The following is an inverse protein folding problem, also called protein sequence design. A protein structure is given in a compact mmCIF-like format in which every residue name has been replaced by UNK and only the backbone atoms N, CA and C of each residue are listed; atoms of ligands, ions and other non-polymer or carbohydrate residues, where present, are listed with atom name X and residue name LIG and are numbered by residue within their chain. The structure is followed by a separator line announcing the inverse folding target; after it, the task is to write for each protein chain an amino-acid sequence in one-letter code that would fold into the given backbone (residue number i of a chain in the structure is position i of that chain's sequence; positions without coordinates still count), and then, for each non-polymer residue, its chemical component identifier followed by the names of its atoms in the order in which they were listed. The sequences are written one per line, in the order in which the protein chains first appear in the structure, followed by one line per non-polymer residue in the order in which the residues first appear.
data_IF_013447444156
#
_entry.id   IF_013447444156
#
_cell.length_a   1.000
_cell.length_b   1.000
_cell.length_c   1.000
_cell.angle_alpha   90.00
_cell.angle_beta   90.00
_cell.angle_gamma   90.00
#
_symmetry.space_group_name_H-M   'P 1'
#
loop_
_entity.id
_entity.type
_entity.pdbx_description
1 polymer ?
#
# COMPACT_ATOMS: atom_id res chain seq x y z
N UNK A 1 10.79 -8.02 -20.72
CA UNK A 1 10.74 -6.94 -21.13
C UNK A 1 11.13 -6.13 -20.19
N UNK A 2 11.72 -4.84 -20.96
CA UNK A 2 12.52 -3.74 -19.97
C UNK A 2 11.80 -3.30 -18.32
N UNK A 3 10.38 -3.48 -18.41
CA UNK A 3 9.55 -3.21 -17.18
C UNK A 3 9.19 -3.86 -16.35
N UNK A 4 9.92 -5.50 -16.59
CA UNK A 4 9.11 -6.72 -15.52
C UNK A 4 9.46 -6.42 -14.60
N UNK A 5 11.02 -5.65 -14.19
CA UNK A 5 11.07 -5.77 -12.80
C UNK A 5 11.17 -3.90 -12.02
N UNK A 6 10.26 -3.56 -13.08
CA UNK A 6 9.60 -2.15 -12.16
C UNK A 6 8.89 -2.53 -11.31
N UNK A 7 8.33 -1.82 -10.03
CA UNK A 7 7.63 -1.96 -8.88
C UNK A 7 7.38 -0.78 -8.23
N UNK A 8 6.44 -0.32 -8.33
CA UNK A 8 5.90 0.94 -7.21
C UNK A 8 6.67 0.42 -6.25
N UNK A 9 7.26 1.36 -5.05
CA UNK A 9 7.87 1.51 -3.90
C UNK A 9 6.97 1.29 -2.93
N UNK A 10 5.30 1.58 -3.33
CA UNK A 10 4.71 1.56 -1.97
C UNK A 10 3.97 0.49 -1.92
N UNK A 11 4.39 -0.53 -3.11
CA UNK A 11 3.43 -1.92 -2.67
C UNK A 11 3.84 -2.56 -1.51
N UNK A 12 5.32 -2.67 -1.53
CA UNK A 12 5.76 -3.30 -0.33
C UNK A 12 5.48 -2.53 0.63
N UNK A 13 5.57 -1.31 0.78
CA UNK A 13 4.91 -0.55 2.51
C UNK A 13 3.63 -0.99 2.74
N UNK A 14 2.75 -1.14 1.75
CA UNK A 14 1.40 -1.39 1.83
C UNK A 14 1.43 -3.02 2.41
N UNK A 15 2.20 -4.23 1.58
CA UNK A 15 1.96 -5.36 1.59
C UNK A 15 2.83 -5.94 3.55
N UNK A 16 3.65 -5.00 3.93
CA UNK A 16 4.54 -5.02 5.28
C UNK A 16 3.40 -4.48 6.11
N UNK A 17 2.32 -3.54 5.46
CA UNK A 17 1.71 -3.07 6.91
C UNK A 17 0.36 -3.73 6.66
N UNK A 18 -0.26 -4.41 5.98
CA UNK A 18 -1.60 -5.20 5.63
C UNK A 18 -1.01 -6.18 6.57
N UNK A 19 0.49 -7.16 6.60
CA UNK A 19 1.06 -7.93 7.07
C UNK A 19 0.80 -7.86 8.82
N UNK A 20 0.66 -6.88 9.00
CA UNK A 20 0.11 -6.16 10.62
C UNK A 20 -0.51 -6.14 11.10
N UNK A 21 -2.08 -5.88 10.18
CA UNK A 21 -3.12 -5.60 10.46
C UNK A 21 -3.49 -7.17 10.71
N UNK A 22 -4.38 -7.07 11.77
CA UNK A 22 -4.97 -8.50 12.71
C UNK A 22 -6.47 -8.28 11.67
N UNK A 23 -6.62 -7.29 11.58
CA UNK A 23 -7.97 -7.41 11.26
C UNK A 23 -8.38 -7.31 9.96
N UNK A 24 -7.08 -7.47 8.93
CA UNK A 24 -7.55 -7.88 7.44
C UNK A 24 -6.88 -9.43 7.29
N UNK A 25 -6.67 -10.06 8.48
CA UNK A 25 -6.56 -12.00 8.95
C UNK A 25 -8.14 -12.42 8.24
N UNK A 26 -8.09 -13.35 7.63
CA UNK A 26 -8.64 -13.75 6.66
C UNK A 26 -9.64 -13.47 5.69
N UNK A 27 -9.48 -12.03 5.38
CA UNK A 27 -10.27 -11.34 4.48
C UNK A 27 -10.24 -11.72 3.18
N UNK A 28 -11.10 -11.68 2.15
CA UNK A 28 -11.01 -12.37 0.66
C UNK A 28 -10.00 -11.75 0.12
N UNK A 29 -9.33 -12.54 -0.85
CA UNK A 29 -8.29 -11.90 -1.66
C UNK A 29 -8.88 -10.58 -2.61
N UNK A 30 -10.20 -10.76 -2.73
CA UNK A 30 -10.38 -9.69 -3.75
C UNK A 30 -11.12 -8.70 -3.08
N UNK A 31 -11.02 -8.50 -1.99
CA UNK A 31 -11.29 -7.05 -1.06
C UNK A 31 -9.75 -6.67 -0.77
N UNK A 32 -8.69 -7.85 -0.70
CA UNK A 32 -7.50 -6.86 -0.30
C UNK A 32 -6.71 -6.47 -1.71
N UNK A 33 -7.17 -7.06 -2.68
CA UNK A 33 -6.93 -6.41 -4.02
C UNK A 33 -7.42 -5.39 -4.31
N UNK A 34 -8.97 -4.95 -3.94
CA UNK A 34 -9.32 -3.71 -3.81
C UNK A 34 -8.69 -3.07 -3.05
N UNK A 35 -8.57 -3.39 -1.68
CA UNK A 35 -7.92 -2.26 -0.68
C UNK A 35 -6.70 -1.69 -0.86
N UNK A 36 -5.95 -2.67 -1.84
CA UNK A 36 -4.74 -2.42 -2.36
C UNK A 36 -4.09 -1.60 -3.81
N UNK A 37 -5.43 -1.18 -4.38
CA UNK A 37 -5.52 -0.46 -5.67
C UNK A 37 -5.84 1.06 -4.70
N UNK A 38 -7.07 0.85 -4.07
CA UNK A 38 -7.24 2.61 -3.63
C UNK A 38 -5.98 3.30 -2.38
N UNK A 39 -5.64 2.04 -1.80
CA UNK A 39 -4.31 2.79 -0.99
C UNK A 39 -3.06 3.46 -2.06
N UNK A 40 -2.93 2.06 -3.13
CA UNK A 40 -2.06 2.71 -4.06
C UNK A 40 -2.40 4.28 -4.93
N UNK A 41 -3.59 4.22 -5.39
CA UNK A 41 -4.37 5.39 -5.98
C UNK A 41 -4.02 7.11 -4.77
N UNK A 42 -3.78 6.85 -3.82
CA UNK A 42 -3.96 7.98 -3.47
C UNK A 42 -2.18 8.22 -2.88
N UNK A 43 -1.60 7.86 -3.24
CA UNK A 43 -0.32 7.61 -2.79
C UNK A 43 0.84 8.15 -4.51
N UNK A 44 1.73 8.78 -4.47
CA UNK A 44 2.53 9.37 -5.44
C UNK A 44 3.53 8.05 -6.13
N UNK A 45 3.32 8.43 -7.33
CA UNK A 45 3.65 6.86 -8.04
C UNK A 45 5.19 7.18 -7.64
N UNK A 46 6.03 5.97 -7.64
CA UNK A 46 7.44 5.90 -7.22
C UNK A 46 7.81 4.61 -7.65
N UNK A 47 8.20 4.52 -9.04
CA UNK A 47 8.95 3.44 -9.69
C UNK A 47 10.37 2.88 -8.91
N UNK A 48 10.64 1.71 -8.60
CA UNK A 48 11.95 1.52 -8.45
C UNK A 48 12.65 0.03 -9.16
N UNK A 49 13.92 -0.22 -9.68
CA UNK A 49 14.54 -1.46 -10.32
C UNK A 49 14.66 -2.41 -9.20
N UNK A 50 15.27 -1.91 -7.97
CA UNK A 50 15.77 -2.75 -6.94
C UNK A 50 15.73 -2.00 -5.85
N UNK A 51 15.49 -2.90 -4.60
CA UNK A 51 15.44 -2.34 -3.42
C UNK A 51 16.45 -1.68 -2.19
N UNK A 52 17.69 -1.97 -3.33
CA UNK A 52 19.33 -1.52 -2.65
C UNK A 52 19.11 0.13 -3.28
N UNK A 53 17.97 0.34 -4.41
CA UNK A 53 18.35 1.33 -4.95
C UNK A 53 17.89 2.45 -3.56
N UNK A 54 16.53 2.34 -2.78
CA UNK A 54 15.58 2.98 -1.88
C UNK A 54 16.72 3.25 0.03
N UNK A 55 17.38 2.05 0.27
CA UNK A 55 18.41 2.16 1.18
C UNK A 55 19.33 3.25 0.85
N UNK A 56 19.84 3.16 -0.25
CA UNK A 56 21.06 4.05 -0.16
C UNK A 56 20.72 5.34 -0.44
N UNK A 57 19.40 5.56 -1.05
CA UNK A 57 18.61 6.89 -1.49
C UNK A 57 18.03 7.73 -0.37
N UNK A 58 17.10 7.10 0.26
CA UNK A 58 15.72 7.63 0.78
C UNK A 58 16.60 7.72 2.09
N UNK A 59 16.75 9.42 2.64
CA UNK A 59 16.86 9.53 4.43
C UNK A 59 16.05 8.74 5.38
N UNK A 60 15.93 8.24 6.57
CA UNK A 60 15.45 7.87 7.13
C UNK A 60 13.96 8.57 7.66
N UNK A 61 13.85 9.97 7.57
CA UNK A 61 12.95 10.63 7.95
C UNK A 61 11.94 10.84 6.32
N UNK A 62 12.29 10.60 5.29
CA UNK A 62 11.62 10.71 4.37
C UNK A 62 10.90 8.98 4.32
N UNK A 63 11.34 7.91 4.71
CA UNK A 63 11.11 6.64 4.75
C UNK A 63 9.76 6.73 5.59
N UNK A 64 10.11 7.60 7.37
CA UNK A 64 9.08 7.51 8.30
C UNK A 64 7.77 8.38 7.46
N UNK A 65 8.26 9.27 6.96
CA UNK A 65 6.65 10.13 6.15
C UNK A 65 5.83 9.77 5.16
N UNK A 66 6.44 8.27 4.47
CA UNK A 66 5.88 7.43 3.40
C UNK A 66 5.47 6.41 4.07
N UNK A 67 6.49 5.45 5.11
CA UNK A 67 5.04 4.95 6.01
C UNK A 67 3.64 5.27 6.65
N UNK A 68 4.10 6.67 6.92
CA UNK A 68 2.89 7.37 7.82
C UNK A 68 1.98 7.70 6.37
N UNK A 69 2.25 8.00 5.38
CA UNK A 69 1.00 8.35 4.14
C UNK A 69 0.28 7.11 3.86
N UNK A 70 1.21 5.73 3.80
CA UNK A 70 0.70 4.44 3.60
C UNK A 70 -0.18 3.83 4.47
N UNK A 71 0.17 4.23 5.59
CA UNK A 71 -1.10 3.99 6.67
C UNK A 71 -2.66 4.96 6.73
N UNK A 72 -2.04 6.52 6.51
CA UNK A 72 -3.20 6.89 5.94
C UNK A 72 -3.92 6.75 5.44
N UNK A 73 -3.36 6.35 3.81
CA UNK A 73 -4.32 5.54 2.35
C UNK A 73 -4.47 4.63 2.95
N UNK A 74 -4.07 3.53 3.65
CA UNK A 74 -4.83 1.66 3.94
C UNK A 74 -5.94 2.60 5.04
N UNK A 75 -6.09 3.30 5.83
CA UNK A 75 -6.86 3.50 6.70
C UNK A 75 -8.14 4.22 6.10
N UNK A 76 -8.14 4.88 5.59
CA UNK A 76 -9.28 5.67 4.58
C UNK A 76 -9.67 4.73 3.41
N UNK A 77 -8.88 3.88 3.05
CA UNK A 77 -9.30 2.60 1.87
C UNK A 77 -10.38 1.68 3.18
N UNK A 78 -9.93 1.16 4.20
CA UNK A 78 -10.56 0.24 4.33
C UNK A 78 -12.50 1.30 5.06
N UNK A 79 -12.01 2.20 5.72
CA UNK A 79 -13.40 3.31 5.73
C UNK A 79 -14.18 2.99 4.45
N UNK A 80 -13.51 3.79 3.60
CA UNK A 80 -14.06 3.61 2.65
C UNK A 80 -14.80 2.17 2.03
N UNK A 81 -14.14 0.68 2.03
CA UNK A 81 -14.91 -0.18 1.66
C UNK A 81 -15.77 -0.94 2.55
N UNK A 82 -15.72 -0.59 3.77
CA UNK A 82 -16.87 -0.89 4.70
C UNK A 82 -17.60 -0.30 4.46
N UNK A 83 -18.01 1.21 4.61
CA UNK A 83 -19.10 1.91 4.13
C UNK A 83 -19.90 1.67 3.01
N UNK A 84 -19.17 1.27 2.24
CA UNK A 84 -19.55 0.12 0.36
C UNK A 84 -20.02 -0.63 0.77
N UNK A 85 -19.81 -1.52 1.47
CA UNK A 85 -20.43 -2.96 1.86
C UNK A 85 -21.43 -2.56 2.53
N UNK A 86 -21.71 -1.72 3.89
CA UNK A 86 -23.02 -1.45 4.10
C UNK A 86 -24.06 -1.00 3.37
N UNK A 87 -23.57 -0.24 2.37
CA UNK A 87 -24.71 0.98 1.42
C UNK A 87 -24.83 -0.38 0.24
N UNK A 88 -24.51 -1.64 0.23
CA UNK A 88 -24.79 -3.22 -0.44
C UNK A 88 -25.90 -4.35 -0.18
N UNK A 89 -25.53 -3.96 1.63
CA UNK A 89 -26.48 -5.14 2.28
C UNK A 89 -27.80 -4.56 2.59
#
# INVERSE_FOLDING_TARGET
MIFDNLYNYYERLIANYIAKLPSLEGKDPEYLADLCCLALNQLPARYIRHEVDMAFYLPASERLTMEMKVREAIDKSIEFLESDESLRS
#
